data_IF_329513805573
#
_entry.id   IF_329513805573
#
_cell.length_a   1.000
_cell.length_b   1.000
_cell.length_c   1.000
_cell.angle_alpha   90.00
_cell.angle_beta   90.00
_cell.angle_gamma   90.00
#
_symmetry.space_group_name_H-M   'P 1'
#
loop_
_entity.id
_entity.type
_entity.pdbx_description
1 polymer ?
#
# COMPACT_ATOMS: atom_id res chain seq x y z
N UNK A 1 60.40 25.64 13.22
CA UNK A 1 59.00 25.10 12.37
C UNK A 1 58.74 26.65 11.65
N UNK A 2 58.66 26.57 10.52
CA UNK A 2 58.32 27.54 10.18
C UNK A 2 56.38 28.28 9.93
N UNK A 3 56.17 28.85 10.60
CA UNK A 3 54.88 29.43 10.85
C UNK A 3 54.64 30.12 9.76
N UNK A 4 53.45 30.09 9.39
CA UNK A 4 52.84 31.14 8.88
C UNK A 4 53.74 32.91 8.64
N UNK A 5 53.93 33.47 7.70
CA UNK A 5 54.08 34.54 7.13
C UNK A 5 53.42 35.15 7.90
N UNK A 6 53.77 36.76 7.98
CA UNK A 6 52.99 38.02 8.14
C UNK A 6 51.09 38.45 7.07
N UNK A 7 52.31 37.88 5.80
CA UNK A 7 51.01 37.97 4.68
C UNK A 7 50.14 36.78 5.03
N UNK A 8 50.42 35.99 4.82
CA UNK A 8 49.49 34.51 4.54
C UNK A 8 48.84 34.98 6.25
N UNK A 9 49.21 35.22 7.53
CA UNK A 9 48.32 35.51 8.13
C UNK A 9 47.34 36.63 7.70
N UNK A 10 48.12 37.33 7.66
CA UNK A 10 47.00 39.02 7.17
C UNK A 10 45.51 38.11 5.91
N UNK A 11 46.45 37.53 5.07
CA UNK A 11 45.40 36.92 3.91
C UNK A 11 44.12 35.64 4.81
N UNK A 12 44.56 35.00 5.65
CA UNK A 12 43.82 33.70 6.63
C UNK A 12 42.98 34.34 6.92
N UNK A 13 42.87 36.04 8.16
CA UNK A 13 42.52 36.48 8.24
C UNK A 13 40.98 36.97 7.68
N UNK A 14 41.75 37.71 6.34
CA UNK A 14 40.60 38.39 5.40
C UNK A 14 39.86 37.37 5.05
N UNK A 15 40.41 36.15 4.30
CA UNK A 15 39.45 34.80 3.96
C UNK A 15 38.05 34.05 5.27
N UNK A 16 38.69 34.29 6.50
CA UNK A 16 37.98 33.95 7.60
C UNK A 16 36.99 35.17 7.54
N UNK A 17 37.28 36.09 7.54
CA UNK A 17 36.21 37.51 8.02
C UNK A 17 35.00 36.80 6.61
N UNK A 18 35.70 37.13 5.55
CA UNK A 18 34.78 36.35 4.32
C UNK A 18 33.98 35.53 4.19
N UNK A 19 34.40 34.68 4.66
CA UNK A 19 33.97 33.30 5.47
C UNK A 19 32.81 33.70 6.49
N UNK A 20 32.97 33.92 7.40
CA UNK A 20 32.08 34.10 8.52
C UNK A 20 30.86 35.03 7.96
N UNK A 21 30.56 36.08 7.26
CA UNK A 21 29.54 37.01 6.36
C UNK A 21 28.94 35.45 5.36
N UNK A 22 29.93 35.39 4.41
CA UNK A 22 29.32 34.44 3.42
C UNK A 22 28.48 33.13 4.47
N UNK A 23 28.86 32.67 5.31
CA UNK A 23 28.18 31.52 6.12
C UNK A 23 27.11 32.27 6.99
N UNK A 24 26.66 33.63 7.47
CA UNK A 24 25.81 34.23 7.80
C UNK A 24 24.70 34.31 6.43
N UNK A 25 25.09 34.81 5.16
CA UNK A 25 24.55 34.72 4.13
C UNK A 25 23.57 33.89 4.00
N UNK A 26 24.00 32.53 4.02
CA UNK A 26 23.91 31.21 4.02
C UNK A 26 22.72 30.78 4.51
N UNK A 27 22.33 31.52 5.81
CA UNK A 27 20.99 31.64 6.99
C UNK A 27 19.66 32.34 6.33
N UNK A 28 19.19 31.01 5.89
CA UNK A 28 17.74 31.04 5.43
C UNK A 28 16.62 32.24 6.20
N UNK A 29 16.20 33.04 5.66
CA UNK A 29 15.22 33.58 6.33
C UNK A 29 13.37 32.93 5.90
N UNK A 30 12.91 32.93 7.66
CA UNK A 30 11.70 32.44 7.38
C UNK A 30 10.47 32.44 6.28
N UNK A 31 10.32 33.07 5.63
CA UNK A 31 10.52 33.65 4.47
C UNK A 31 10.38 33.14 3.06
N UNK A 32 9.96 32.07 3.10
CA UNK A 32 10.79 30.99 1.80
C UNK A 32 9.41 31.42 0.84
N UNK A 33 9.69 32.03 -0.45
CA UNK A 33 8.66 31.47 -1.33
C UNK A 33 8.11 30.45 -1.98
N UNK A 34 6.70 30.43 -0.57
CA UNK A 34 5.85 29.16 -1.00
C UNK A 34 5.03 29.21 -2.25
N UNK A 35 4.86 28.07 -3.27
CA UNK A 35 3.87 27.56 -3.98
C UNK A 35 2.52 28.20 -3.88
N UNK A 36 1.78 28.66 -4.55
CA UNK A 36 0.87 28.68 -4.10
C UNK A 36 -0.27 27.65 -3.56
N UNK A 37 -1.41 27.82 -2.88
CA UNK A 37 -2.22 26.51 -2.34
C UNK A 37 -2.77 25.78 -3.22
N UNK A 38 -2.61 24.22 -3.18
CA UNK A 38 -3.32 23.72 -4.54
C UNK A 38 -4.74 24.00 -4.51
N UNK A 39 -5.26 23.86 -5.75
CA UNK A 39 -6.57 24.19 -6.03
C UNK A 39 -7.11 22.94 -5.24
N UNK A 40 -8.11 22.78 -4.22
CA UNK A 40 -8.68 21.47 -4.04
C UNK A 40 -10.33 21.44 -4.91
N UNK A 41 -10.73 20.31 -5.26
CA UNK A 41 -11.84 20.06 -5.72
C UNK A 41 -13.10 19.90 -4.79
N UNK A 42 -14.47 19.95 -5.30
CA UNK A 42 -15.29 20.31 -4.60
C UNK A 42 -15.51 19.22 -3.57
N UNK A 43 -14.86 17.67 -3.43
CA UNK A 43 -14.96 16.51 -2.58
C UNK A 43 -14.29 16.76 -1.81
N UNK A 44 -12.54 17.26 -2.31
CA UNK A 44 -11.27 17.24 -1.39
C UNK A 44 -11.59 18.52 -0.66
N UNK A 45 -12.44 19.29 -0.93
CA UNK A 45 -12.25 20.74 -0.20
C UNK A 45 -13.46 20.86 1.05
N UNK A 46 -14.40 19.86 0.53
CA UNK A 46 -15.81 19.61 1.42
C UNK A 46 -14.64 18.51 2.85
N UNK A 47 -14.12 17.23 2.60
CA UNK A 47 -13.69 16.78 3.39
C UNK A 47 -12.33 17.71 4.09
N UNK A 48 -11.55 18.49 3.92
CA UNK A 48 -10.72 19.42 4.66
C UNK A 48 -11.50 19.89 5.65
N UNK A 49 -12.43 20.84 4.94
CA UNK A 49 -13.64 21.43 6.13
C UNK A 49 -14.21 20.85 6.86
N UNK A 50 -14.28 19.51 6.73
CA UNK A 50 -15.07 18.47 7.46
C UNK A 50 -14.00 17.71 8.88
N UNK A 51 -12.61 17.91 8.16
CA UNK A 51 -11.29 17.51 9.25
C UNK A 51 -11.23 18.63 9.93
N UNK A 52 -11.11 20.15 9.47
CA UNK A 52 -10.54 20.92 10.11
C UNK A 52 -11.23 21.25 11.65
N UNK A 53 -12.44 21.25 12.31
CA UNK A 53 -12.42 21.04 13.60
C UNK A 53 -11.76 19.97 14.53
N UNK A 54 -11.55 19.09 13.77
CA UNK A 54 -10.45 18.12 14.60
C UNK A 54 -11.06 16.82 15.83
N UNK A 55 -11.85 16.40 15.50
CA UNK A 55 -12.61 15.36 16.12
C UNK A 55 -12.32 13.93 16.08
N UNK A 56 -12.04 13.63 16.62
CA UNK A 56 -11.69 11.12 16.71
C UNK A 56 -12.53 10.96 15.57
N UNK A 57 -13.92 11.07 15.92
CA UNK A 57 -14.81 10.41 14.99
C UNK A 57 -14.97 10.97 13.73
N UNK A 58 -14.54 12.63 13.18
CA UNK A 58 -14.84 12.41 11.90
C UNK A 58 -13.18 12.11 10.90
N UNK A 59 -11.91 11.89 11.91
CA UNK A 59 -11.48 11.03 11.24
C UNK A 59 -11.49 9.51 11.02
N UNK A 60 -11.76 8.70 12.02
CA UNK A 60 -11.97 7.42 11.48
C UNK A 60 -13.33 7.40 10.65
N UNK A 61 -14.15 8.21 10.41
CA UNK A 61 -15.27 7.92 9.05
C UNK A 61 -14.38 8.46 7.61
N UNK A 62 -13.69 9.54 7.63
CA UNK A 62 -12.70 9.67 6.86
C UNK A 62 -11.81 8.61 6.73
N UNK A 63 -11.42 7.77 7.56
CA UNK A 63 -10.47 6.14 7.09
C UNK A 63 -11.41 5.83 6.43
N UNK A 64 -12.55 5.24 7.04
CA UNK A 64 -13.42 3.93 6.66
C UNK A 64 -13.61 4.53 5.21
N UNK A 65 -14.43 5.70 4.84
CA UNK A 65 -14.57 6.33 3.60
C UNK A 65 -13.14 5.89 2.39
N UNK A 66 -12.42 6.24 2.97
CA UNK A 66 -10.93 6.18 1.88
C UNK A 66 -10.64 4.72 2.02
N UNK A 67 -10.82 3.96 3.22
CA UNK A 67 -10.21 2.73 2.92
C UNK A 67 -11.10 1.91 2.26
N UNK A 68 -13.09 1.88 2.36
CA UNK A 68 -13.70 1.50 1.45
C UNK A 68 -13.59 1.60 -0.20
N UNK A 69 -13.36 2.78 -0.25
CA UNK A 69 -12.81 3.45 -2.02
C UNK A 69 -11.21 2.65 -2.54
N UNK A 70 -10.65 2.39 -1.66
CA UNK A 70 -9.61 1.86 -1.88
C UNK A 70 -10.09 0.44 -2.27
N UNK A 71 -10.30 -0.51 -1.13
CA UNK A 71 -11.06 -1.61 -1.62
C UNK A 71 -11.68 -1.98 -2.73
N UNK A 72 -12.73 -0.92 -3.21
CA UNK A 72 -13.27 -1.18 -4.26
C UNK A 72 -12.69 -0.86 -5.52
N UNK A 73 -12.01 -0.15 -5.64
CA UNK A 73 -11.16 0.26 -6.56
C UNK A 73 -9.60 -0.64 -6.88
N UNK A 74 -9.56 -0.94 -5.94
CA UNK A 74 -8.01 -1.95 -5.78
C UNK A 74 -8.23 -3.04 -5.43
N UNK A 75 -9.02 -3.76 -5.05
CA UNK A 75 -9.68 -5.06 -4.85
C UNK A 75 -10.65 -5.67 -5.52
N UNK A 76 -11.95 -5.35 -5.22
CA UNK A 76 -13.32 -5.32 -6.11
C UNK A 76 -13.41 -5.60 -7.60
N UNK A 77 -12.42 -4.35 -8.37
CA UNK A 77 -13.10 -3.95 -9.14
C UNK A 77 -11.89 -4.88 -10.60
N UNK A 78 -10.71 -5.17 -9.78
CA UNK A 78 -9.43 -6.15 -10.49
C UNK A 78 -10.34 -7.51 -10.42
N UNK A 79 -10.58 -7.70 -8.75
CA UNK A 79 -11.76 -9.57 -8.73
C UNK A 79 -12.36 -9.53 -9.80
N UNK A 80 -13.48 -8.60 -10.16
CA UNK A 80 -14.26 -8.84 -11.14
C UNK A 80 -14.14 -8.81 -12.58
N UNK A 81 -12.81 -8.03 -12.53
CA UNK A 81 -12.43 -8.27 -14.05
C UNK A 81 -12.01 -9.54 -14.72
N UNK A 82 -10.72 -10.41 -13.38
CA UNK A 82 -10.47 -11.64 -13.71
C UNK A 82 -11.19 -12.42 -13.63
N UNK A 83 -12.29 -12.08 -13.23
CA UNK A 83 -13.32 -13.26 -12.88
C UNK A 83 -14.38 -13.56 -14.32
N UNK A 84 -14.85 -12.39 -14.19
CA UNK A 84 -15.18 -12.55 -15.99
C UNK A 84 -14.46 -12.86 -17.01
N UNK A 85 -12.70 -12.47 -16.72
CA UNK A 85 -12.08 -12.98 -18.27
C UNK A 85 -11.85 -14.76 -17.85
N UNK A 86 -11.76 -15.17 -16.77
CA UNK A 86 -11.58 -16.52 -16.61
C UNK A 86 -13.05 -17.36 -17.09
N UNK A 87 -14.18 -16.64 -16.73
CA UNK A 87 -15.49 -16.96 -17.28
C UNK A 87 -15.78 -17.01 -18.46
N UNK A 88 -15.47 -16.65 -19.77
CA UNK A 88 -15.81 -16.42 -21.00
C UNK A 88 -14.73 -16.29 -21.67
N UNK A 89 -13.64 -16.15 -21.18
CA UNK A 89 -12.08 -16.19 -22.01
C UNK A 89 -11.80 -17.72 -22.04
N UNK A 90 -11.11 -17.86 -20.60
CA UNK A 90 -10.33 -18.94 -20.05
C UNK A 90 -10.77 -20.48 -20.15
N UNK A 91 -11.90 -20.43 -19.88
CA UNK A 91 -13.24 -21.65 -19.59
C UNK A 91 -13.59 -22.25 -20.56
N UNK A 92 -13.63 -20.78 -21.48
CA UNK A 92 -14.21 -21.65 -23.21
C UNK A 92 -13.01 -22.59 -23.90
N UNK A 93 -11.90 -21.88 -23.71
CA UNK A 93 -10.99 -23.01 -24.74
C UNK A 93 -10.68 -23.94 -23.82
N UNK A 94 -10.60 -25.37 -24.40
CA UNK A 94 -10.20 -26.73 -24.20
C UNK A 94 -8.66 -26.74 -23.20
N UNK A 95 -8.72 -27.03 -22.19
CA UNK A 95 -7.87 -26.96 -21.25
C UNK A 95 -7.51 -26.00 -20.92
N UNK A 96 -8.22 -24.73 -20.58
CA UNK A 96 -8.11 -23.37 -20.33
C UNK A 96 -7.73 -23.19 -18.67
N UNK A 97 -8.57 -24.14 -17.85
CA UNK A 97 -8.62 -24.20 -16.81
C UNK A 97 -8.31 -25.59 -16.41
N UNK A 98 -7.73 -26.52 -15.99
CA UNK A 98 -7.16 -27.72 -15.73
C UNK A 98 -7.46 -27.98 -13.71
N UNK A 99 -8.67 -28.81 -13.19
CA UNK A 99 -8.17 -29.06 -11.75
C UNK A 99 -8.01 -29.95 -11.56
N UNK A 100 -7.19 -31.00 -10.68
CA UNK A 100 -7.20 -31.57 -10.07
C UNK A 100 -8.52 -32.37 -9.72
N UNK A 101 -8.89 -33.43 -9.61
CA UNK A 101 -10.20 -34.11 -8.66
C UNK A 101 -10.16 -34.26 -7.67
N UNK A 102 -11.62 -33.91 -6.98
CA UNK A 102 -11.48 -33.58 -5.62
C UNK A 102 -10.99 -35.55 -4.97
N UNK A 103 -10.44 -34.99 -3.41
CA UNK A 103 -10.44 -36.09 -2.54
C UNK A 103 -11.90 -36.79 -2.31
N UNK A 104 -11.57 -38.10 -2.74
CA UNK A 104 -13.71 -38.75 -2.01
C UNK A 104 -13.02 -39.61 -0.95
N UNK A 105 -13.53 -39.85 0.21
CA UNK A 105 -13.12 -40.98 1.40
C UNK A 105 -14.88 -41.93 1.46
N UNK A 106 -14.47 -42.77 2.06
CA UNK A 106 -15.26 -43.98 2.28
C UNK A 106 -16.58 -42.68 2.75
N UNK A 107 -17.66 -43.63 2.48
CA UNK A 107 -19.42 -42.58 3.40
C UNK A 107 -19.43 -40.99 2.28
N UNK A 108 -18.55 -40.29 1.27
CA UNK A 108 -18.84 -39.59 1.12
C UNK A 108 -19.98 -39.81 -0.25
N UNK A 109 -20.82 -38.56 -0.70
CA UNK A 109 -21.82 -38.98 -1.80
C UNK A 109 -21.13 -38.22 -3.28
N UNK A 110 -20.98 -38.99 -4.19
CA UNK A 110 -20.74 -38.00 -5.23
C UNK A 110 -21.87 -37.38 -6.06
N UNK A 111 -22.08 -35.94 -6.13
CA UNK A 111 -22.87 -35.49 -6.29
C UNK A 111 -23.77 -35.72 -7.99
N UNK A 112 -22.69 -35.94 -8.98
CA UNK A 112 -23.00 -36.09 -9.99
C UNK A 112 -23.70 -37.72 -10.26
N UNK A 113 -23.33 -38.62 -9.59
CA UNK A 113 -23.63 -39.70 -9.48
C UNK A 113 -24.42 -40.46 -8.44
N UNK A 114 -24.94 -39.90 -7.27
CA UNK A 114 -25.69 -39.78 -6.50
C UNK A 114 -24.83 -41.14 -5.37
N UNK A 115 -23.79 -41.37 -5.74
CA UNK A 115 -23.39 -43.30 -5.54
C UNK A 115 -22.53 -42.55 -3.82
N UNK A 116 -22.79 -43.52 -2.94
CA UNK A 116 -22.29 -43.67 -1.65
C UNK A 116 -20.63 -44.30 -1.59
N UNK A 117 -20.02 -43.65 -1.24
CA UNK A 117 -18.70 -44.88 -0.71
C UNK A 117 -19.03 -45.57 -0.01
N UNK A 118 -18.36 -46.58 -0.55
CA UNK A 118 -18.50 -47.98 0.58
C UNK A 118 -17.97 -47.88 2.28
N UNK A 119 -18.09 -47.77 3.04
CA UNK A 119 -17.19 -47.48 4.43
C UNK A 119 -15.95 -48.39 3.94
N UNK A 120 -14.78 -47.61 5.10
CA UNK A 120 -13.28 -48.92 5.24
C UNK A 120 -14.08 -50.38 5.61
N UNK A 121 -13.75 -51.05 5.87
CA UNK A 121 -14.32 -52.54 6.48
C UNK A 121 -13.53 -52.45 7.77
N UNK A 122 -13.85 -53.31 8.51
CA UNK A 122 -13.76 -52.82 9.79
C UNK A 122 -12.40 -53.26 10.46
N UNK A 123 -11.43 -52.75 10.86
CA UNK A 123 -10.42 -53.17 11.42
C UNK A 123 -10.51 -53.75 12.42
N UNK A 124 -10.02 -54.75 12.85
CA UNK A 124 -9.78 -55.47 13.78
C UNK A 124 -8.78 -54.39 15.07
N UNK A 125 -9.95 -54.54 15.94
CA UNK A 125 -9.51 -53.84 17.03
C UNK A 125 -8.21 -54.56 18.18
N UNK A 126 -7.19 -54.23 17.85
CA UNK A 126 -5.83 -54.74 18.20
C UNK A 126 -5.51 -54.46 19.60
N UNK A 127 -6.47 -53.33 20.19
CA UNK A 127 -6.13 -52.44 21.22
C UNK A 127 -6.95 -53.25 22.44
N UNK A 128 -6.01 -54.18 22.66
CA UNK A 128 -6.63 -54.55 24.31
C UNK A 128 -5.49 -55.03 25.20
#
# INVERSE_FOLDING_TARGET
>A
MSGYTEDEKLRLQQLRALRRRWLRDQELSEREPVLPPRRLGPVAAFWERFLQPGGFWRHQVFKACQTSGFILMRVVVPFWIIVYYTKYHVMKMPHGVISSNPRIFPGDRILETGEIMPPLKDEPDEHH
#
